data_IF_986318595430
#
_entry.id   IF_986318595430
#
_cell.length_a   1.000
_cell.length_b   1.000
_cell.length_c   1.000
_cell.angle_alpha   90.00
_cell.angle_beta   90.00
_cell.angle_gamma   90.00
#
_symmetry.space_group_name_H-M   'P 1'
#
loop_
_entity.id
_entity.type
_entity.pdbx_description
1 polymer ?
#
# COMPACT_ATOMS: atom_id res chain seq x y z
N UNK A 1 -1.16 -4.94 -17.12
CA UNK A 1 -1.99 -6.14 -16.96
C UNK A 1 -1.79 -6.40 -15.31
N UNK A 2 -0.72 -6.88 -15.55
CA UNK A 2 -0.43 -8.18 -13.72
C UNK A 2 -0.66 -7.06 -12.57
N UNK A 3 -0.22 -5.79 -12.88
CA UNK A 3 -0.79 -5.21 -11.22
C UNK A 3 -2.26 -4.80 -10.88
N UNK A 4 -2.75 -4.38 -12.02
CA UNK A 4 -4.17 -4.21 -11.69
C UNK A 4 -5.22 -5.39 -10.89
N UNK A 5 -4.36 -6.61 -11.96
CA UNK A 5 -5.43 -7.62 -11.69
C UNK A 5 -5.04 -8.21 -9.98
N UNK A 6 -3.76 -7.68 -9.69
CA UNK A 6 -3.40 -8.20 -8.40
C UNK A 6 -4.28 -7.25 -7.55
N UNK A 7 -4.21 -6.22 -7.74
CA UNK A 7 -4.93 -5.00 -6.86
C UNK A 7 -6.61 -5.72 -6.60
N UNK A 8 -7.34 -6.00 -7.87
CA UNK A 8 -8.49 -6.71 -8.27
C UNK A 8 -8.68 -7.69 -7.41
N UNK A 9 -7.85 -8.84 -7.50
CA UNK A 9 -8.22 -10.09 -6.67
C UNK A 9 -7.88 -9.59 -4.92
N UNK A 10 -6.73 -8.59 -4.35
CA UNK A 10 -7.04 -8.14 -3.39
C UNK A 10 -7.85 -7.29 -2.55
N UNK A 11 -8.83 -6.64 -3.61
CA UNK A 11 -10.29 -5.97 -3.05
C UNK A 11 -11.30 -7.21 -2.95
N UNK A 12 -11.39 -8.33 -3.46
CA UNK A 12 -12.03 -9.31 -3.91
C UNK A 12 -11.95 -10.38 -2.72
N UNK A 13 -10.49 -10.35 -2.09
CA UNK A 13 -10.46 -11.43 -0.81
C UNK A 13 -10.84 -10.32 0.29
N UNK A 14 -10.77 -8.80 0.19
CA UNK A 14 -11.08 -8.30 0.61
C UNK A 14 -12.74 -8.53 1.84
N UNK A 15 -13.00 -8.36 0.42
CA UNK A 15 -14.90 -8.60 0.63
C UNK A 15 -15.70 -9.95 0.93
N UNK A 16 -14.36 -11.04 0.68
CA UNK A 16 -14.12 -12.41 1.43
C UNK A 16 -14.18 -12.23 2.36
N UNK A 17 -13.25 -11.70 3.24
CA UNK A 17 -13.11 -12.30 4.53
C UNK A 17 -13.66 -10.77 5.54
N UNK A 18 -14.70 -9.83 4.81
CA UNK A 18 -16.07 -8.99 5.57
C UNK A 18 -17.04 -10.17 6.39
N UNK A 19 -16.98 -11.49 6.05
CA UNK A 19 -18.35 -12.04 6.44
C UNK A 19 -17.31 -13.78 6.97
N UNK A 20 -17.85 -14.57 8.14
CA UNK A 20 -17.84 -15.51 8.12
C UNK A 20 -18.04 -16.66 7.71
N UNK A 21 -19.44 -16.85 6.76
CA UNK A 21 -20.01 -18.15 6.65
C UNK A 21 -20.13 -17.81 4.82
N UNK A 22 -19.78 -19.07 3.99
CA UNK A 22 -20.22 -19.08 2.79
C UNK A 22 -21.74 -18.33 2.01
N UNK A 23 -22.50 -19.00 2.49
CA UNK A 23 -23.64 -18.36 2.79
C UNK A 23 -24.50 -16.91 2.42
N UNK A 24 -23.64 -16.22 3.56
CA UNK A 24 -23.39 -14.73 3.48
C UNK A 24 -22.74 -14.05 2.69
N UNK A 25 -21.67 -14.81 2.26
CA UNK A 25 -20.54 -13.79 1.10
C UNK A 25 -21.37 -14.24 -0.25
N UNK A 26 -22.41 -15.21 -0.36
CA UNK A 26 -23.31 -15.48 -1.58
C UNK A 26 -24.55 -14.43 -1.86
N UNK A 27 -24.97 -14.04 -1.00
CA UNK A 27 -26.03 -12.86 -0.73
C UNK A 27 -25.18 -11.53 -1.43
N UNK A 28 -23.95 -11.58 -0.91
CA UNK A 28 -23.12 -10.00 -1.38
C UNK A 28 -21.82 -10.37 -2.48
N UNK A 29 -22.62 -10.97 -3.57
CA UNK A 29 -21.42 -11.28 -5.03
C UNK A 29 -21.33 -9.76 -5.35
N UNK A 30 -20.16 -9.24 -5.69
CA UNK A 30 -19.33 -7.30 -6.39
C UNK A 30 -20.41 -7.47 -7.76
N UNK A 31 -20.49 -6.85 -8.10
CA UNK A 31 -21.50 -5.94 -8.88
C UNK A 31 -20.00 -6.17 -10.45
N UNK A 32 -20.47 -6.59 -11.30
CA UNK A 32 -19.87 -6.95 -12.47
C UNK A 32 -19.44 -8.32 -12.59
N UNK A 33 -19.51 -9.38 -11.43
CA UNK A 33 -19.28 -10.39 -11.31
C UNK A 33 -20.03 -11.73 -11.21
N UNK A 34 -19.67 -12.80 -12.48
CA UNK A 34 -20.68 -13.43 -12.37
C UNK A 34 -21.01 -14.80 -10.97
N UNK A 35 -21.78 -15.15 -10.47
CA UNK A 35 -22.29 -16.35 -9.74
C UNK A 35 -20.97 -17.11 -9.65
N UNK A 36 -20.79 -17.82 -10.80
CA UNK A 36 -19.85 -18.88 -10.60
C UNK A 36 -18.66 -18.85 -10.70
N UNK A 37 -18.23 -17.36 -11.14
CA UNK A 37 -16.59 -16.75 -10.89
C UNK A 37 -16.47 -16.42 -9.70
N UNK A 38 -17.54 -16.13 -8.96
CA UNK A 38 -17.68 -15.72 -7.30
C UNK A 38 -17.59 -17.09 -6.48
N UNK A 39 -17.78 -18.19 -6.59
CA UNK A 39 -18.00 -19.26 -6.28
C UNK A 39 -16.74 -20.05 -6.37
N UNK A 40 -15.86 -20.17 -7.30
CA UNK A 40 -14.34 -20.22 -7.41
C UNK A 40 -13.53 -19.97 -7.24
N UNK A 41 -13.92 -18.40 -6.94
CA UNK A 41 -13.10 -17.78 -6.03
C UNK A 41 -12.76 -17.91 -4.47
N UNK A 42 -14.02 -18.12 -4.01
CA UNK A 42 -14.75 -18.38 -3.06
C UNK A 42 -13.62 -19.99 -2.41
N UNK A 43 -13.92 -20.86 -3.31
CA UNK A 43 -12.99 -22.39 -3.22
C UNK A 43 -11.66 -21.83 -2.73
N UNK A 44 -11.08 -20.75 -4.19
CA UNK A 44 -9.68 -20.56 -4.07
C UNK A 44 -9.07 -20.05 -2.79
N UNK A 45 -9.88 -18.88 -2.09
CA UNK A 45 -9.68 -18.52 -1.00
C UNK A 45 -9.68 -19.28 0.79
N UNK A 46 -10.98 -20.49 0.18
CA UNK A 46 -10.86 -21.31 1.13
C UNK A 46 -9.71 -22.35 1.13
N UNK A 47 -9.00 -22.65 0.30
CA UNK A 47 -8.15 -23.64 0.03
C UNK A 47 -6.89 -23.08 1.04
N UNK A 48 -6.58 -24.56 1.20
CA UNK A 48 -5.40 -24.34 2.46
C UNK A 48 -4.32 -24.31 1.91
N UNK A 49 -3.91 -24.04 0.63
CA UNK A 49 -2.59 -23.66 0.09
C UNK A 49 -2.60 -22.27 -0.01
N UNK A 50 -3.57 -21.58 -0.60
CA UNK A 50 -4.14 -19.93 -0.36
C UNK A 50 -4.11 -19.52 1.00
N UNK A 51 -4.67 -20.02 1.89
CA UNK A 51 -4.25 -19.91 3.21
C UNK A 51 -2.77 -19.87 3.75
N UNK A 52 -1.82 -20.49 3.53
CA UNK A 52 -1.15 -21.07 3.75
C UNK A 52 -0.01 -20.15 3.17
N UNK A 53 -0.07 -19.92 2.02
CA UNK A 53 0.43 -18.71 0.84
C UNK A 53 -0.05 -17.64 1.53
N UNK A 54 -1.05 -17.06 1.84
CA UNK A 54 -1.41 -15.95 2.36
C UNK A 54 -0.49 -15.50 3.93
N UNK A 55 -0.98 -16.40 4.85
CA UNK A 55 0.12 -16.24 6.33
C UNK A 55 1.52 -16.27 5.90
N UNK A 56 2.23 -16.83 5.13
CA UNK A 56 3.56 -16.32 5.11
C UNK A 56 3.87 -15.39 4.07
N UNK A 57 3.10 -14.73 3.46
CA UNK A 57 3.33 -13.65 2.56
C UNK A 57 2.76 -12.02 3.67
N UNK A 58 1.99 -12.39 4.54
CA UNK A 58 1.54 -11.36 6.07
C UNK A 58 3.15 -11.39 6.64
N UNK A 59 3.41 -12.53 7.53
CA UNK A 59 4.55 -12.63 8.00
C UNK A 59 5.88 -12.10 7.24
N UNK A 60 6.44 -12.80 6.02
CA UNK A 60 7.18 -12.00 5.22
C UNK A 60 6.94 -10.24 4.88
N UNK A 61 6.04 -9.48 5.36
CA UNK A 61 5.65 -8.10 4.97
C UNK A 61 6.00 -7.64 6.59
N UNK A 62 5.69 -8.23 7.57
CA UNK A 62 5.82 -7.75 9.06
C UNK A 62 7.43 -7.81 9.14
N UNK A 63 8.08 -8.97 8.38
CA UNK A 63 9.52 -8.88 8.38
C UNK A 63 10.29 -8.24 8.01
N UNK A 64 9.60 -7.46 6.50
CA UNK A 64 10.19 -6.74 6.02
C UNK A 64 10.57 -5.19 5.91
N UNK A 65 12.11 -5.20 6.28
CA UNK A 65 12.54 -3.86 6.87
C UNK A 65 13.19 -3.09 5.04
N UNK A 66 12.56 -1.96 5.17
CA UNK A 66 13.22 -1.02 3.94
C UNK A 66 14.04 -0.07 4.29
N UNK A 67 15.22 -0.42 4.11
CA UNK A 67 16.88 -0.25 4.88
C UNK A 67 16.84 0.99 3.44
N UNK A 68 16.49 2.13 3.99
CA UNK A 68 17.39 3.60 3.29
C UNK A 68 18.24 3.37 2.70
N UNK A 69 18.45 3.22 1.45
CA UNK A 69 20.09 3.71 1.33
C UNK A 69 21.41 5.09 1.80
N UNK A 70 20.40 6.47 1.93
CA UNK A 70 20.31 7.26 1.87
C UNK A 70 20.31 8.21 3.04
N UNK A 71 20.56 7.02 4.25
CA UNK A 71 20.43 7.49 5.79
C UNK A 71 19.10 7.64 6.38
N UNK A 72 18.93 8.11 7.34
CA UNK A 72 17.74 8.31 8.06
C UNK A 72 16.56 8.84 7.95
N UNK A 73 17.19 10.04 6.64
CA UNK A 73 16.14 11.17 6.05
C UNK A 73 15.55 10.47 4.57
N UNK A 74 14.11 10.12 4.46
CA UNK A 74 13.82 9.85 3.31
C UNK A 74 14.01 11.25 2.12
N UNK A 75 13.97 10.69 0.84
CA UNK A 75 14.58 11.37 -0.06
C UNK A 75 14.37 12.55 -0.46
N UNK A 76 12.40 12.88 -0.44
CA UNK A 76 11.88 13.73 -0.78
C UNK A 76 12.24 14.80 0.80
N UNK A 77 12.79 14.32 1.77
CA UNK A 77 13.25 15.37 3.03
C UNK A 77 14.57 15.75 2.44
N UNK A 78 15.09 14.78 2.11
CA UNK A 78 16.61 15.80 1.46
C UNK A 78 16.55 16.62 1.04
N UNK A 79 15.40 16.37 -0.76
CA UNK A 79 15.11 17.52 -1.71
C UNK A 79 14.58 18.92 -0.80
N UNK A 80 13.55 18.56 0.39
CA UNK A 80 13.44 19.44 0.68
C UNK A 80 14.65 20.72 1.51
N UNK A 81 14.83 19.55 2.30
CA UNK A 81 15.84 20.41 3.35
C UNK A 81 17.31 21.11 2.48
N UNK A 82 17.65 20.55 0.90
CA UNK A 82 18.51 21.13 -0.19
C UNK A 82 17.71 22.04 -0.45
N UNK A 83 16.89 22.31 -0.65
CA UNK A 83 16.15 23.66 -0.92
C UNK A 83 15.97 25.05 0.00
N UNK A 84 15.88 24.22 1.23
CA UNK A 84 15.64 25.27 1.88
C UNK A 84 16.74 25.51 2.43
N UNK A 85 18.08 25.32 2.25
CA UNK A 85 19.49 25.64 2.61
C UNK A 85 19.52 27.06 1.42
N UNK A 86 19.25 26.38 0.30
CA UNK A 86 19.58 27.61 -0.72
C UNK A 86 18.28 28.82 -0.70
N UNK A 87 17.56 28.65 0.24
CA UNK A 87 17.24 30.03 0.18
C UNK A 87 17.29 30.91 1.63
N UNK A 88 17.66 29.87 2.36
CA UNK A 88 18.40 30.62 3.79
C UNK A 88 19.70 31.40 3.60
N UNK A 89 19.97 31.14 2.45
CA UNK A 89 21.46 31.82 1.62
C UNK A 89 21.22 33.20 0.93
N UNK A 90 20.50 33.13 0.55
CA UNK A 90 19.71 34.40 -0.56
C UNK A 90 18.99 35.06 0.60
N UNK A 91 18.97 35.35 1.48
CA UNK A 91 17.48 35.70 2.22
C UNK A 91 18.89 36.88 3.11
N UNK A 92 20.20 36.43 3.16
CA UNK A 92 21.02 36.85 4.36
C UNK A 92 21.94 38.23 3.86
N UNK A 93 21.27 38.78 2.89
CA UNK A 93 21.87 39.93 1.94
C UNK A 93 20.83 41.27 2.11
N UNK A 94 19.86 41.36 2.55
CA UNK A 94 19.38 42.46 2.35
C UNK A 94 18.78 43.35 3.71
N UNK A 95 19.41 42.66 4.65
CA UNK A 95 19.19 43.24 6.08
C UNK A 95 20.41 44.39 6.84
N UNK A 96 21.59 44.53 6.01
CA UNK A 96 22.33 44.93 6.58
C UNK A 96 22.65 46.63 6.25
N UNK A 97 21.79 47.63 5.90
CA UNK A 97 21.86 49.09 4.79
C UNK A 97 20.61 49.61 5.13
N UNK A 98 20.00 49.82 6.63
CA UNK A 98 19.34 50.87 6.82
C UNK A 98 19.30 50.80 8.30
N UNK A 99 20.37 51.33 9.15
CA UNK A 99 20.33 51.95 10.31
C UNK A 99 21.81 52.54 10.25
N UNK A 100 22.27 53.60 9.88
CA UNK A 100 23.01 54.64 10.58
C UNK A 100 23.06 55.97 9.43
#
# INVERSE_FOLDING_TARGET
MRASYRKYRSRLHEKYKKYETDEVRMQHIPEGLSVEDWLQMLQLFASPEFKALSLKNANNRSNQKVIACTGPTPFAQTEYDMVNVIFDFEGCHIMSLSLL
#
